data_IF_016748513604
#
_entry.id   IF_016748513604
#
_cell.length_a   1.000
_cell.length_b   1.000
_cell.length_c   1.000
_cell.angle_alpha   90.00
_cell.angle_beta   90.00
_cell.angle_gamma   90.00
#
_symmetry.space_group_name_H-M   'P 1'
#
loop_
_entity.id
_entity.type
_entity.pdbx_description
1 polymer ?
#
# COMPACT_ATOMS: atom_id res chain seq x y z
N UNK A 1 -17.87 9.37 -27.82
CA UNK A 1 -18.00 10.32 -27.89
C UNK A 1 -18.40 10.93 -26.25
N UNK A 2 -17.16 11.27 -25.42
CA UNK A 2 -17.79 11.60 -24.02
C UNK A 2 -18.53 12.86 -23.98
N UNK A 3 -19.89 12.99 -23.46
CA UNK A 3 -20.20 13.85 -23.32
C UNK A 3 -19.98 14.38 -21.56
N UNK A 4 -19.55 14.82 -21.43
CA UNK A 4 -19.26 15.50 -19.31
C UNK A 4 -20.66 16.28 -19.34
N UNK A 5 -21.50 16.12 -18.70
CA UNK A 5 -22.95 16.83 -17.79
C UNK A 5 -22.02 16.89 -16.53
N UNK A 6 -22.04 18.05 -16.42
CA UNK A 6 -22.03 19.29 -15.13
C UNK A 6 -23.48 19.31 -14.29
N UNK A 7 -23.63 18.45 -13.18
CA UNK A 7 -24.33 19.02 -12.15
C UNK A 7 -24.25 19.68 -10.83
N UNK A 8 -24.62 20.68 -10.63
CA UNK A 8 -24.48 21.32 -9.29
C UNK A 8 -25.33 21.44 -8.53
N UNK A 9 -25.26 21.44 -7.12
CA UNK A 9 -26.02 21.61 -5.70
C UNK A 9 -26.75 20.69 -5.65
N UNK A 10 -27.71 20.40 -3.98
CA UNK A 10 -26.33 20.74 -2.89
C UNK A 10 -26.94 19.90 -1.33
N UNK A 11 -26.53 19.98 -0.59
CA UNK A 11 -26.85 20.03 1.07
C UNK A 11 -26.99 18.35 1.73
N UNK A 12 -26.26 18.43 2.37
CA UNK A 12 -26.33 17.33 3.85
C UNK A 12 -25.46 16.07 3.35
N UNK A 13 -24.19 15.38 4.24
CA UNK A 13 -24.25 14.26 4.27
C UNK A 13 -22.94 13.36 3.82
N UNK A 14 -21.48 13.27 4.45
CA UNK A 14 -20.95 12.29 3.70
C UNK A 14 -20.99 12.21 2.26
N UNK A 15 -19.90 12.78 1.59
CA UNK A 15 -19.37 12.38 -0.05
C UNK A 15 -18.36 11.04 0.35
N UNK A 16 -18.87 9.84 0.18
CA UNK A 16 -18.62 8.58 0.06
C UNK A 16 -17.78 8.60 -1.85
N UNK A 17 -17.00 8.58 -2.02
CA UNK A 17 -16.50 8.49 -3.59
C UNK A 17 -16.66 6.99 -3.70
N UNK A 18 -17.71 7.09 -4.47
CA UNK A 18 -18.22 6.08 -5.00
C UNK A 18 -17.76 6.04 -6.76
N UNK A 19 -16.48 5.30 -6.63
CA UNK A 19 -16.50 5.37 -8.33
C UNK A 19 -17.32 4.73 -9.20
N UNK A 20 -18.37 5.33 -9.69
CA UNK A 20 -19.42 4.57 -10.62
C UNK A 20 -18.24 4.42 -11.90
N UNK A 21 -17.84 3.49 -11.97
CA UNK A 21 -17.01 2.29 -13.57
C UNK A 21 -18.25 1.95 -14.31
N UNK A 22 -18.87 2.47 -15.46
CA UNK A 22 -19.91 2.53 -16.57
C UNK A 22 -20.11 1.30 -16.56
N UNK A 23 -21.20 1.04 -16.29
CA UNK A 23 -22.31 0.00 -16.84
C UNK A 23 -22.56 -0.67 -18.56
N UNK A 24 -21.89 -1.48 -18.37
CA UNK A 24 -21.88 -2.44 -19.32
C UNK A 24 -23.60 -3.03 -19.80
N UNK A 25 -24.27 -2.66 -20.57
CA UNK A 25 -25.46 -3.26 -20.35
C UNK A 25 -25.61 -4.32 -21.87
N UNK A 26 -25.75 -5.51 -21.41
CA UNK A 26 -25.33 -6.72 -21.97
C UNK A 26 -27.17 -7.24 -21.88
N UNK A 27 -28.19 -7.11 -22.41
CA UNK A 27 -29.54 -7.69 -22.39
C UNK A 27 -29.78 -9.08 -21.51
N UNK A 28 -29.98 -9.14 -20.75
CA UNK A 28 -30.55 -10.51 -20.13
C UNK A 28 -31.14 -10.68 -18.48
N UNK A 29 -32.23 -10.48 -17.86
CA UNK A 29 -32.25 -11.09 -16.13
C UNK A 29 -31.49 -10.23 -15.44
N UNK A 30 -32.62 -9.58 -14.63
CA UNK A 30 -32.31 -9.32 -13.51
C UNK A 30 -31.36 -10.14 -12.20
N UNK A 31 -29.94 -9.43 -12.42
CA UNK A 31 -29.06 -9.83 -10.89
C UNK A 31 -28.85 -8.37 -10.32
N UNK A 32 -29.45 -7.92 -10.01
CA UNK A 32 -28.64 -7.04 -9.17
C UNK A 32 -27.90 -7.68 -8.09
N UNK A 33 -26.75 -8.17 -8.57
CA UNK A 33 -25.58 -8.45 -7.45
C UNK A 33 -24.94 -6.87 -7.41
N UNK A 34 -24.48 -6.13 -6.43
CA UNK A 34 -23.27 -5.79 -6.57
C UNK A 34 -22.54 -6.46 -6.32
N UNK A 35 -21.55 -6.66 -7.00
CA UNK A 35 -20.08 -7.51 -7.61
C UNK A 35 -19.28 -6.63 -6.50
N UNK A 36 -19.19 -7.05 -5.64
CA UNK A 36 -18.39 -6.55 -4.64
C UNK A 36 -16.77 -7.53 -5.17
N UNK A 37 -15.89 -7.16 -6.09
CA UNK A 37 -15.04 -7.58 -6.74
C UNK A 37 -13.95 -7.52 -6.03
N UNK A 38 -13.79 -8.64 -4.90
CA UNK A 38 -12.72 -9.06 -4.47
C UNK A 38 -11.54 -9.25 -5.27
N UNK A 39 -10.41 -7.73 -5.29
CA UNK A 39 -9.05 -8.25 -5.98
C UNK A 39 -8.62 -8.41 -4.87
N UNK A 40 -7.80 -9.27 -5.36
CA UNK A 40 -6.85 -9.72 -4.73
C UNK A 40 -5.79 -8.56 -4.34
N UNK A 41 -5.69 -7.85 -3.52
CA UNK A 41 -4.81 -6.72 -3.02
C UNK A 41 -4.49 -6.41 -2.16
N UNK A 42 -3.54 -5.60 -1.75
CA UNK A 42 -2.64 -5.10 -0.65
C UNK A 42 -3.33 -3.52 -0.32
N UNK A 43 -3.69 -4.38 0.87
CA UNK A 43 -4.81 -3.44 1.70
C UNK A 43 -3.92 -2.29 2.21
N UNK A 44 -2.84 -2.58 3.02
CA UNK A 44 -1.75 -1.46 3.22
C UNK A 44 -0.29 -2.07 3.61
N UNK A 45 0.36 -1.03 3.14
CA UNK A 45 1.63 -1.24 3.61
C UNK A 45 2.65 0.10 4.91
N UNK A 46 2.99 -0.66 6.01
CA UNK A 46 3.33 0.20 7.11
C UNK A 46 5.16 -0.28 6.93
N UNK A 47 5.23 0.94 7.64
CA UNK A 47 7.13 0.97 7.98
C UNK A 47 6.75 1.61 9.42
N UNK A 48 7.54 0.84 10.12
CA UNK A 48 7.78 1.09 11.34
C UNK A 48 8.76 0.72 12.26
N UNK A 49 9.29 1.42 13.43
CA UNK A 49 10.35 1.30 13.85
C UNK A 49 10.28 0.76 15.18
N UNK A 50 11.46 0.39 16.01
CA UNK A 50 11.64 -0.34 17.51
C UNK A 50 10.54 -0.02 18.30
N UNK A 51 10.53 1.50 18.03
CA UNK A 51 9.35 2.07 19.16
C UNK A 51 7.45 2.20 18.77
N UNK A 52 7.59 1.68 17.28
CA UNK A 52 6.42 1.77 16.91
C UNK A 52 5.69 3.04 16.56
N UNK A 53 6.63 3.65 16.24
CA UNK A 53 6.79 5.45 15.52
C UNK A 53 6.42 4.79 14.03
N UNK A 54 5.32 5.36 13.31
CA UNK A 54 5.71 5.10 11.45
C UNK A 54 6.19 5.69 11.01
N UNK A 55 7.27 5.63 10.17
CA UNK A 55 7.73 6.44 8.99
C UNK A 55 6.88 6.72 7.76
N UNK A 56 6.34 5.45 7.15
CA UNK A 56 5.14 5.43 6.26
C UNK A 56 4.21 4.72 6.36
N UNK A 57 3.23 4.71 6.20
CA UNK A 57 2.31 4.38 6.25
C UNK A 57 0.66 5.00 4.41
N UNK A 58 0.91 3.66 3.68
CA UNK A 58 0.34 3.61 2.66
C UNK A 58 -0.98 2.62 2.68
N UNK A 59 -2.24 3.20 2.46
CA UNK A 59 -3.28 2.18 2.66
C UNK A 59 -4.46 2.55 1.41
N UNK A 60 -4.48 1.12 0.82
CA UNK A 60 -5.16 1.01 -0.50
C UNK A 60 -6.53 0.82 -0.73
N UNK A 61 -6.79 0.41 0.43
CA UNK A 61 -8.42 0.54 1.11
C UNK A 61 -8.78 1.53 1.91
N UNK A 62 -10.55 2.37 1.88
CA UNK A 62 -10.96 3.02 2.35
C UNK A 62 -10.84 3.07 4.21
N UNK A 63 -9.84 3.51 4.93
CA UNK A 63 -10.26 3.38 6.35
C UNK A 63 -10.39 4.00 7.20
N UNK A 64 -11.24 4.85 8.07
CA UNK A 64 -11.25 5.78 9.18
C UNK A 64 -10.27 5.94 9.94
N UNK A 65 -9.86 7.27 9.85
CA UNK A 65 -8.41 7.64 10.69
C UNK A 65 -8.55 6.30 12.12
N UNK A 66 -9.82 6.36 12.75
CA UNK A 66 -9.62 5.54 14.05
C UNK A 66 -9.31 4.12 13.50
N UNK A 67 -9.63 3.91 12.92
CA UNK A 67 -9.25 2.31 12.65
C UNK A 67 -7.69 2.35 11.84
N UNK A 68 -7.33 3.55 10.99
CA UNK A 68 -5.49 3.72 10.47
C UNK A 68 -5.03 3.48 12.03
N UNK A 69 -4.81 4.07 12.91
CA UNK A 69 -4.28 3.97 14.40
C UNK A 69 -4.33 2.99 14.97
N UNK A 70 -5.48 2.35 14.95
CA UNK A 70 -5.61 1.01 15.67
C UNK A 70 -5.38 0.14 14.86
N UNK A 71 -4.67 -0.31 13.27
CA UNK A 71 -4.32 -1.00 12.67
C UNK A 71 -2.72 -0.98 13.28
N UNK A 72 -2.07 0.43 12.97
CA UNK A 72 -0.99 0.48 12.83
C UNK A 72 -0.33 0.07 14.66
N UNK A 73 -1.07 0.24 15.42
CA UNK A 73 -0.76 -0.47 16.79
C UNK A 73 -0.60 -1.57 16.87
N UNK A 74 -2.01 -2.37 16.15
CA UNK A 74 -2.10 -3.91 16.56
C UNK A 74 -0.74 -4.53 15.50
N UNK A 75 -0.90 -4.47 14.66
CA UNK A 75 0.30 -4.60 13.46
C UNK A 75 2.01 -3.99 14.11
N UNK A 76 1.98 -3.18 14.74
CA UNK A 76 3.20 -3.00 15.50
C UNK A 76 3.62 -4.15 16.66
N UNK A 77 2.12 -4.28 16.82
CA UNK A 77 2.51 -5.12 18.42
C UNK A 77 2.86 -6.56 18.12
N UNK A 78 1.82 -7.04 17.05
CA UNK A 78 2.23 -8.43 16.88
C UNK A 78 3.86 -8.58 16.08
N UNK A 79 4.34 -7.76 15.25
CA UNK A 79 5.32 -7.72 14.49
C UNK A 79 6.87 -7.48 15.49
N UNK A 80 6.63 -6.83 16.42
CA UNK A 80 7.68 -6.55 17.22
C UNK A 80 8.17 -7.42 18.56
N UNK A 81 7.06 -7.83 18.58
CA UNK A 81 7.11 -9.18 19.89
C UNK A 81 7.85 -10.20 19.58
N UNK A 82 7.59 -10.87 18.29
CA UNK A 82 7.54 -11.91 17.56
C UNK A 82 9.43 -12.49 17.70
N UNK A 83 9.21 -13.51 17.83
CA UNK A 83 10.91 -14.06 17.78
C UNK A 83 11.21 -14.38 16.66
N UNK A 84 12.67 -14.33 16.25
CA UNK A 84 12.91 -14.55 15.22
C UNK A 84 12.82 -15.80 14.19
N UNK A 85 13.19 -16.57 15.56
CA UNK A 85 12.68 -18.12 15.01
C UNK A 85 11.29 -18.67 14.15
N UNK A 86 10.20 -17.69 14.45
CA UNK A 86 8.92 -17.41 13.47
C UNK A 86 8.91 -17.56 12.39
N UNK A 87 8.24 -17.70 11.46
CA UNK A 87 7.81 -17.19 10.13
C UNK A 87 7.46 -15.66 9.91
N UNK A 88 8.11 -15.43 8.75
CA UNK A 88 7.55 -13.88 8.33
C UNK A 88 6.08 -13.70 8.07
N UNK A 89 5.09 -14.39 8.12
CA UNK A 89 3.72 -14.27 8.00
C UNK A 89 3.02 -14.24 8.95
N UNK A 90 1.83 -13.41 9.43
CA UNK A 90 1.42 -13.37 10.69
C UNK A 90 -0.23 -13.20 10.16
N UNK A 91 -0.81 -14.18 10.67
CA UNK A 91 -2.76 -14.01 10.82
C UNK A 91 -2.77 -12.71 11.32
N UNK A 92 -3.57 -12.26 10.75
CA UNK A 92 -4.46 -10.70 10.95
C UNK A 92 -5.88 -10.73 10.82
N UNK A 93 -6.56 -11.05 11.46
CA UNK A 93 -8.04 -10.83 11.63
C UNK A 93 -8.74 -12.00 10.30
N UNK A 94 -9.02 -11.13 9.36
CA UNK A 94 -9.10 -12.08 7.94
C UNK A 94 -8.65 -12.18 6.99
N UNK A 95 -7.19 -11.27 7.13
CA UNK A 95 -6.07 -11.33 6.19
C UNK A 95 -4.92 -11.81 6.33
N UNK A 96 -3.49 -11.65 5.77
CA UNK A 96 -2.06 -12.00 6.74
C UNK A 96 -1.40 -10.79 6.32
N UNK A 97 -0.40 -10.41 7.80
CA UNK A 97 0.80 -9.79 7.50
C UNK A 97 2.07 -9.89 6.80
N UNK A 98 2.77 -9.93 5.96
CA UNK A 98 3.88 -10.55 5.59
C UNK A 98 4.82 -9.19 6.14
N UNK A 99 5.92 -9.76 6.84
CA UNK A 99 6.91 -8.66 7.37
C UNK A 99 8.31 -8.53 7.10
N UNK A 100 8.99 -8.24 7.33
CA UNK A 100 10.65 -8.07 7.02
C UNK A 100 11.27 -7.26 7.76
N UNK A 101 11.98 -7.30 8.60
CA UNK A 101 13.15 -6.13 9.23
C UNK A 101 14.42 -6.46 8.48
N UNK A 102 14.80 -4.59 8.57
CA UNK A 102 15.77 -4.34 8.34
C UNK A 102 16.32 -3.27 9.08
N UNK A 103 17.70 -3.58 10.22
CA UNK A 103 17.81 -2.82 10.98
C UNK A 103 16.89 -2.63 11.76
N UNK A 104 16.33 -1.60 12.22
CA UNK A 104 15.66 -0.73 13.74
C UNK A 104 14.27 -0.59 12.88
N UNK A 105 13.98 -0.85 11.29
CA UNK A 105 12.95 -0.82 10.73
C UNK A 105 11.92 -2.03 10.49
N UNK A 106 10.46 -2.15 10.52
CA UNK A 106 9.76 -2.94 10.45
C UNK A 106 8.85 -3.02 9.21
N UNK A 107 8.97 -3.84 8.08
CA UNK A 107 8.14 -3.15 7.21
C UNK A 107 7.54 -4.33 6.93
N UNK A 108 5.99 -3.99 6.93
CA UNK A 108 4.68 -5.17 6.74
C UNK A 108 3.92 -4.66 5.51
N UNK A 109 3.71 -5.26 5.25
CA UNK A 109 2.19 -5.66 4.30
C UNK A 109 1.30 -6.43 4.45
N UNK A 110 -0.01 -5.96 4.90
CA UNK A 110 -1.16 -6.87 5.03
C UNK A 110 -1.92 -7.46 3.02
N UNK A 111 -2.21 -8.47 2.59
CA UNK A 111 -2.37 -8.72 1.91
C UNK A 111 -3.39 -9.57 2.37
N UNK A 112 -4.56 -10.42 1.04
CA UNK A 112 -5.43 -11.58 1.51
C UNK A 112 -4.68 -12.69 1.54
N UNK A 113 -5.57 -13.78 2.32
CA UNK A 113 -5.25 -15.06 2.48
C UNK A 113 -4.85 -15.66 1.48
N UNK A 114 -5.46 -15.55 0.23
CA UNK A 114 -5.62 -16.44 -0.85
C UNK A 114 -4.02 -16.21 -1.63
N UNK A 115 -3.30 -14.90 -0.78
CA UNK A 115 -2.21 -14.10 -1.75
C UNK A 115 -0.93 -15.19 -1.40
N UNK A 116 0.19 -15.16 -2.62
CA UNK A 116 1.39 -15.56 -2.53
C UNK A 116 2.30 -14.90 -1.60
N UNK A 117 2.19 -15.48 -0.43
CA UNK A 117 3.35 -15.45 1.44
C UNK A 117 4.98 -14.84 0.25
N UNK A 118 5.58 -15.76 -0.66
CA UNK A 118 7.04 -15.71 -0.89
C UNK A 118 6.95 -14.37 -1.77
N UNK A 119 5.97 -14.00 -2.93
CA UNK A 119 6.24 -12.97 -3.40
C UNK A 119 6.44 -11.52 -2.69
N UNK A 120 5.25 -11.77 -2.00
CA UNK A 120 5.15 -10.13 -0.83
C UNK A 120 6.38 -9.88 -0.10
N UNK A 121 7.33 -11.24 0.09
CA UNK A 121 7.91 -11.24 1.14
C UNK A 121 9.69 -10.34 0.33
N UNK A 122 9.40 -10.69 -1.51
CA UNK A 122 10.61 -10.50 -2.31
C UNK A 122 10.18 -8.83 -2.69
N UNK A 123 8.87 -8.66 -2.66
CA UNK A 123 8.20 -7.50 -2.86
C UNK A 123 8.84 -6.61 -1.79
N UNK A 124 8.99 -6.63 -0.30
CA UNK A 124 9.63 -5.77 0.09
C UNK A 124 10.93 -5.57 0.15
N UNK A 125 11.83 -6.98 0.04
CA UNK A 125 12.87 -6.48 -0.30
C UNK A 125 13.75 -5.78 -1.52
N UNK A 126 12.62 -5.94 -2.68
CA UNK A 126 12.78 -5.47 -3.71
C UNK A 126 12.77 -3.59 -3.53
N UNK A 127 12.09 -3.25 -2.83
CA UNK A 127 11.21 -2.00 -2.44
C UNK A 127 12.94 -1.62 -1.61
N UNK A 128 13.36 -2.28 -0.02
CA UNK A 128 14.54 -1.70 0.48
C UNK A 128 15.76 -1.37 -0.58
N UNK A 129 16.08 -2.50 -1.58
CA UNK A 129 16.93 -2.19 -2.74
C UNK A 129 17.01 -1.16 -3.35
N UNK A 130 15.97 -1.11 -3.99
CA UNK A 130 15.65 0.70 -4.28
C UNK A 130 15.89 1.42 -3.59
N UNK A 131 15.17 1.78 -2.45
CA UNK A 131 15.29 2.70 -1.18
C UNK A 131 16.81 3.06 -1.20
N UNK A 132 17.52 1.67 -1.11
CA UNK A 132 19.23 1.77 -0.26
C UNK A 132 20.03 2.36 -1.92
N UNK A 133 19.40 2.13 -2.77
CA UNK A 133 20.13 2.45 -4.62
C UNK A 133 19.82 3.88 -4.53
N UNK A 134 18.68 4.49 -4.01
CA UNK A 134 18.03 5.42 -4.17
C UNK A 134 18.95 6.03 -3.25
N UNK A 135 19.12 6.64 -2.14
CA UNK A 135 20.07 6.80 -1.32
C UNK A 135 21.14 6.82 -0.53
N UNK A 136 21.92 6.24 -1.32
CA UNK A 136 23.28 5.61 -1.58
C UNK A 136 23.28 5.12 -0.04
N UNK A 137 22.57 3.76 0.38
CA UNK A 137 23.15 3.73 1.98
C UNK A 137 21.86 3.96 2.44
N UNK A 138 20.81 4.09 2.67
CA UNK A 138 19.56 4.42 3.72
C UNK A 138 19.40 3.57 4.95
N UNK A 139 19.53 5.03 5.71
CA UNK A 139 19.05 4.68 6.89
C UNK A 139 17.90 5.44 7.60
N UNK A 140 17.28 5.25 8.67
CA UNK A 140 15.88 5.39 8.97
C UNK A 140 15.76 7.47 8.60
N UNK A 141 16.69 7.57 9.26
CA UNK A 141 16.75 9.49 9.36
C UNK A 141 16.22 9.82 7.87
N UNK A 142 17.04 8.97 6.87
CA UNK A 142 16.66 9.66 5.36
C UNK A 142 15.51 9.17 5.62
N UNK A 143 14.12 8.57 5.27
CA UNK A 143 13.07 8.11 5.14
C UNK A 143 12.12 9.04 6.07
N UNK A 144 12.56 9.79 7.01
CA UNK A 144 11.89 10.53 8.05
C UNK A 144 12.12 12.32 7.25
N UNK A 145 13.27 12.42 7.05
CA UNK A 145 13.57 14.03 6.02
C UNK A 145 12.95 14.20 4.52
N UNK A 146 13.56 12.61 3.70
CA UNK A 146 12.83 12.86 2.51
C UNK A 146 11.03 12.10 2.02
N UNK A 147 10.11 11.93 3.15
CA UNK A 147 9.24 10.66 2.90
C UNK A 147 8.50 11.45 1.90
N UNK A 148 8.34 12.61 1.38
CA UNK A 148 7.90 12.68 0.04
C UNK A 148 8.45 11.74 -0.77
N UNK A 149 9.73 11.97 -1.36
CA UNK A 149 10.53 10.92 -2.32
C UNK A 149 10.24 9.50 -2.17
N UNK A 150 10.05 9.13 -0.78
CA UNK A 150 9.78 7.65 -0.44
C UNK A 150 8.63 7.56 -1.20
N UNK A 151 7.60 7.95 -0.68
CA UNK A 151 6.37 8.07 -0.94
C UNK A 151 6.09 8.04 -2.59
N UNK A 152 6.77 8.87 -3.59
CA UNK A 152 7.07 8.89 -4.69
C UNK A 152 7.28 7.54 -5.43
N UNK A 153 8.87 7.16 -5.03
CA UNK A 153 8.83 5.68 -5.31
C UNK A 153 8.08 4.46 -4.87
N UNK A 154 7.36 4.53 -4.14
CA UNK A 154 6.45 3.61 -3.26
C UNK A 154 4.82 3.50 -4.33
N UNK A 155 4.82 4.78 -5.03
CA UNK A 155 3.75 4.93 -5.67
C UNK A 155 4.23 4.64 -7.33
N UNK A 156 5.35 4.40 -7.76
CA UNK A 156 5.88 4.16 -8.78
C UNK A 156 5.76 2.58 -8.48
N UNK A 157 6.27 2.29 -7.56
CA UNK A 157 6.18 0.87 -7.17
C UNK A 157 5.21 -0.15 -7.11
N UNK A 158 3.97 0.74 -6.22
CA UNK A 158 2.45 -0.36 -5.72
C UNK A 158 1.99 0.65 -6.38
N UNK A 159 0.60 0.57 -7.22
CA UNK A 159 -0.24 1.22 -7.55
C UNK A 159 -2.04 0.48 -7.37
N UNK A 160 -2.94 1.04 -6.86
CA UNK A 160 -4.04 0.64 -6.75
C UNK A 160 -3.59 -0.69 -6.04
N UNK A 161 -2.65 -0.97 -5.21
CA UNK A 161 -3.04 -2.01 -4.05
C UNK A 161 -2.55 -3.24 -5.08
N UNK A 162 -1.55 -2.87 -5.97
CA UNK A 162 -1.29 -4.06 -7.09
C UNK A 162 0.46 -4.02 -7.12
N UNK A 163 1.18 -4.54 -7.62
CA UNK A 163 2.31 -4.21 -8.07
C UNK A 163 2.83 -3.99 -9.36
N UNK A 164 3.08 -3.02 -9.59
CA UNK A 164 3.05 -1.94 -10.47
C UNK A 164 4.27 -2.43 -11.56
N UNK A 165 5.77 -2.24 -10.97
CA UNK A 165 6.87 -2.34 -11.62
C UNK A 165 8.00 -3.16 -10.81
N UNK A 166 8.51 -4.05 -11.29
CA UNK A 166 9.40 -4.93 -10.64
C UNK A 166 11.02 -4.56 -11.02
N UNK A 167 11.32 -3.82 -11.52
CA UNK A 167 12.46 -3.20 -12.75
C UNK A 167 13.10 -2.24 -11.96
N UNK A 168 13.97 -2.65 -10.76
CA UNK A 168 15.14 -1.52 -10.21
C UNK A 168 15.38 -0.40 -11.33
N UNK A 169 15.74 -0.58 -12.17
CA UNK A 169 16.03 -0.11 -13.62
C UNK A 169 15.08 0.84 -13.84
N UNK A 170 14.38 0.86 -13.99
CA UNK A 170 13.13 1.52 -14.44
C UNK A 170 12.53 2.93 -13.23
N UNK A 171 12.55 1.70 -12.57
CA UNK A 171 11.88 3.22 -11.00
C UNK A 171 13.07 4.24 -11.06
N UNK A 172 14.30 3.94 -10.96
CA UNK A 172 14.76 4.54 -10.89
C UNK A 172 15.27 5.63 -12.09
N UNK A 173 15.35 5.22 -13.46
CA UNK A 173 15.14 6.25 -14.41
C UNK A 173 13.75 6.92 -14.38
N UNK A 174 12.56 6.23 -14.46
CA UNK A 174 11.09 7.64 -13.97
C UNK A 174 11.42 8.35 -12.61
N UNK A 175 12.34 8.07 -11.43
CA UNK A 175 12.58 9.01 -10.61
C UNK A 175 13.40 10.27 -11.00
N UNK A 176 14.40 10.14 -11.86
CA UNK A 176 15.60 10.70 -12.28
C UNK A 176 14.71 11.72 -13.37
N UNK A 177 13.93 11.38 -13.87
CA UNK A 177 12.94 12.14 -14.60
C UNK A 177 12.28 12.96 -14.30
N UNK A 178 11.08 12.44 -12.99
CA UNK A 178 10.56 13.70 -12.25
C UNK A 178 11.15 14.55 -11.31
N UNK A 179 12.56 14.27 -11.47
CA UNK A 179 13.57 15.37 -10.42
C UNK A 179 13.70 16.58 -11.31
N UNK A 180 13.59 16.05 -12.83
CA UNK A 180 14.24 17.13 -13.67
C UNK A 180 12.99 18.37 -13.80
N UNK A 181 11.47 17.31 -14.04
CA UNK A 181 10.21 18.42 -13.94
C UNK A 181 10.03 19.33 -12.88
N UNK A 182 10.87 18.87 -11.87
CA UNK A 182 10.53 19.81 -10.63
C UNK A 182 11.90 20.91 -10.53
#
# INVERSE_FOLDING_TARGET
MLHIGSSWETGRGKVGIEAEIGKFTSNSSNFNQSVSISFEMIRFILLQNRQGKTRLAKYYVPLEDSEKHKVEYEVHRLVVNRDPKYTNFVEFRTHKIIYRRYAGLFFSLCVDITDNELAYLECIHLFVEILDHFFSNVCELDLVFNFHKVYLILDEFILAGELQETSKKAIIERMGELEKLE
#
